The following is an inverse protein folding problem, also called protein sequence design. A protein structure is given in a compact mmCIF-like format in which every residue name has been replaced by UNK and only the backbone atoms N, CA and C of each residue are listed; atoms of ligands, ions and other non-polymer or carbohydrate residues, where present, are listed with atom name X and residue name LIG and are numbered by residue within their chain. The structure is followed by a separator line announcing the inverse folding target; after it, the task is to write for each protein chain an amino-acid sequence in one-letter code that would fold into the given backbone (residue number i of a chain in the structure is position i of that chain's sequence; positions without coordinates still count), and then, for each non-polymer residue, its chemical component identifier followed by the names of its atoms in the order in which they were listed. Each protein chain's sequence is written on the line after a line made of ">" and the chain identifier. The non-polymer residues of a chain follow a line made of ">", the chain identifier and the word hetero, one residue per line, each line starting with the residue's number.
data_IF_218461245455
#
_entry.id   IF_218461245455
#
_cell.length_a   1.000
_cell.length_b   1.000
_cell.length_c   1.000
_cell.angle_alpha   90.00
_cell.angle_beta   90.00
_cell.angle_gamma   90.00
#
_symmetry.space_group_name_H-M   'P 1'
#
loop_
_entity.id
_entity.type
_entity.pdbx_description
1 polymer ?
#
# COMPACT_ATOMS: atom_id res chain seq x y z
N UNK A 1 -9.11 30.52 9.58
CA UNK A 1 -7.97 29.73 10.62
C UNK A 1 -8.54 28.60 10.84
N UNK A 2 -8.00 27.47 10.23
CA UNK A 2 -7.57 26.23 11.00
C UNK A 2 -8.67 25.76 11.92
N UNK A 3 -9.02 24.47 11.05
CA UNK A 3 -9.73 23.13 11.81
C UNK A 3 -8.36 22.30 11.61
N UNK A 4 -7.19 22.19 12.53
CA UNK A 4 -6.49 21.12 12.81
C UNK A 4 -7.89 20.22 13.43
N UNK A 5 -8.52 19.23 13.06
CA UNK A 5 -8.75 18.26 13.33
C UNK A 5 -7.60 16.73 13.13
N UNK A 6 -7.47 16.57 14.76
CA UNK A 6 -6.34 15.76 14.70
C UNK A 6 -6.83 14.25 14.19
N UNK A 7 -6.42 14.09 12.68
CA UNK A 7 -7.05 12.70 12.06
C UNK A 7 -6.46 12.00 12.98
N UNK A 8 -7.73 10.55 13.80
CA UNK A 8 -7.50 9.90 14.49
C UNK A 8 -7.10 8.82 13.73
N UNK A 9 -5.60 8.54 13.82
CA UNK A 9 -4.97 7.60 13.48
C UNK A 9 -5.28 6.12 13.16
N UNK A 10 -6.38 5.84 12.37
CA UNK A 10 -7.01 4.43 12.97
C UNK A 10 -5.66 3.68 12.11
N UNK A 11 -5.39 2.57 13.24
CA UNK A 11 -4.62 1.65 13.13
C UNK A 11 -4.88 0.40 12.82
N UNK A 12 -4.23 -0.28 11.76
CA UNK A 12 -4.85 -1.24 10.46
C UNK A 12 -4.25 -2.47 11.35
N UNK A 13 -5.63 -3.37 11.65
CA UNK A 13 -5.50 -4.70 12.78
C UNK A 13 -4.27 -5.66 11.85
N UNK A 14 -3.55 -6.65 12.62
CA UNK A 14 -3.53 -7.53 12.54
C UNK A 14 -3.44 -8.63 11.81
N UNK A 15 -3.45 -9.31 10.47
CA UNK A 15 -4.19 -10.19 9.88
C UNK A 15 -3.28 -11.41 9.59
N UNK A 16 -4.27 -12.77 9.32
CA UNK A 16 -3.69 -13.78 9.70
C UNK A 16 -3.37 -14.46 7.79
N UNK A 17 -2.64 -15.60 7.90
CA UNK A 17 -2.63 -16.18 6.50
C UNK A 17 -1.16 -15.78 5.59
N UNK A 18 -1.33 -16.42 4.36
CA UNK A 18 -0.01 -15.93 3.52
C UNK A 18 0.27 -14.38 3.28
N UNK A 19 1.14 -13.47 2.76
CA UNK A 19 1.94 -12.25 2.78
C UNK A 19 0.67 -11.75 2.10
N UNK A 20 0.22 -12.43 0.87
CA UNK A 20 -0.58 -11.87 -0.24
C UNK A 20 -2.12 -11.62 0.33
N UNK A 21 -2.22 -12.59 1.09
CA UNK A 21 -3.74 -12.49 1.65
C UNK A 21 -3.65 -11.45 2.92
N UNK A 22 -2.81 -11.42 3.63
CA UNK A 22 -2.59 -9.77 4.50
C UNK A 22 -2.57 -8.82 4.32
N UNK A 23 -1.95 -8.48 2.88
CA UNK A 23 -2.03 -7.40 2.34
C UNK A 23 -3.94 -6.91 1.67
N UNK A 24 -4.21 -7.79 0.64
CA UNK A 24 -5.40 -8.21 0.74
C UNK A 24 -6.25 -7.72 1.51
N UNK A 25 -5.99 -8.16 2.11
CA UNK A 25 -6.89 -8.13 3.62
C UNK A 25 -7.37 -6.74 4.54
N UNK A 26 -5.98 -6.66 4.50
CA UNK A 26 -5.66 -4.59 5.00
C UNK A 26 -6.12 -4.18 3.53
N UNK A 27 -5.77 -3.93 2.54
CA UNK A 27 -6.54 -3.27 1.55
C UNK A 27 -8.12 -2.99 1.86
N UNK A 28 -8.67 -4.18 2.09
CA UNK A 28 -10.36 -4.28 2.03
C UNK A 28 -10.72 -3.31 2.87
N UNK A 29 -9.79 -3.67 4.43
CA UNK A 29 -9.90 -2.70 5.54
C UNK A 29 -10.11 -1.89 5.38
N UNK A 30 -9.10 -1.15 4.93
CA UNK A 30 -8.94 0.40 5.08
C UNK A 30 -9.94 0.76 4.02
N UNK A 31 -10.01 0.17 2.90
CA UNK A 31 -11.06 0.81 1.99
C UNK A 31 -12.21 0.74 2.95
N UNK A 32 -12.84 0.26 3.75
CA UNK A 32 -14.32 0.23 4.27
C UNK A 32 -14.13 1.37 5.51
N UNK A 33 -12.84 1.60 6.25
CA UNK A 33 -12.97 2.22 7.45
C UNK A 33 -12.30 3.53 7.12
N UNK A 34 -11.43 3.48 6.06
CA UNK A 34 -10.41 4.54 5.89
C UNK A 34 -9.97 5.23 4.39
N UNK A 35 -11.59 5.36 4.07
CA UNK A 35 -11.36 5.46 2.14
C UNK A 35 -10.33 6.44 1.67
N UNK A 36 -9.62 6.42 0.84
CA UNK A 36 -9.06 7.36 0.65
C UNK A 36 -7.01 7.43 0.91
N UNK A 37 -7.26 6.32 1.99
CA UNK A 37 -5.85 6.73 2.70
C UNK A 37 -5.16 5.50 1.58
N UNK A 38 -3.80 6.09 1.55
CA UNK A 38 -2.86 5.55 0.79
C UNK A 38 -1.77 4.86 2.36
N UNK A 39 -1.45 3.88 1.95
CA UNK A 39 -0.48 3.06 3.18
C UNK A 39 1.01 3.41 2.71
N UNK A 40 1.37 4.15 3.84
CA UNK A 40 2.62 4.00 4.12
C UNK A 40 3.79 2.81 3.45
N UNK A 41 5.26 2.78 3.37
CA UNK A 41 6.15 1.84 3.02
C UNK A 41 6.10 1.12 4.22
N UNK A 42 6.21 1.59 5.37
CA UNK A 42 6.08 1.26 6.81
C UNK A 42 5.21 0.51 7.44
N UNK A 43 4.07 0.57 7.20
CA UNK A 43 2.84 -0.35 7.49
C UNK A 43 2.70 -1.19 6.27
N UNK A 44 3.06 -0.92 4.90
CA UNK A 44 3.01 -2.12 4.09
C UNK A 44 3.91 -3.19 4.62
N UNK A 45 4.91 -2.65 4.71
CA UNK A 45 5.89 -3.93 5.69
C UNK A 45 5.70 -4.51 6.80
N UNK A 46 4.59 -4.06 7.70
CA UNK A 46 4.69 -4.69 8.73
C UNK A 46 3.44 -5.56 8.23
N UNK A 47 2.44 -4.96 7.76
CA UNK A 47 1.14 -6.06 7.25
C UNK A 47 2.21 -7.40 6.05
N UNK A 48 3.06 -7.20 5.34
CA UNK A 48 3.90 -8.38 4.78
C UNK A 48 4.64 -9.60 5.31
N UNK A 49 5.16 -8.70 6.92
CA UNK A 49 6.12 -9.00 7.85
C UNK A 49 7.40 -9.15 7.29
N UNK A 50 7.62 -7.73 6.16
CA UNK A 50 9.26 -7.85 5.41
C UNK A 50 9.94 -6.40 5.87
N UNK A 51 11.17 -6.41 5.58
CA UNK A 51 11.30 -5.06 5.79
C UNK A 51 11.09 -4.14 4.88
N UNK A 52 10.85 -2.60 5.67
CA UNK A 52 10.49 -1.60 4.59
C UNK A 52 11.23 -1.34 3.28
N UNK A 53 12.78 -1.35 3.45
CA UNK A 53 13.63 -1.29 2.19
C UNK A 53 13.33 -2.94 1.21
N UNK A 54 12.72 -3.56 1.59
CA UNK A 54 12.36 -4.72 0.93
C UNK A 54 10.89 -4.17 -0.21
N UNK A 55 9.80 -3.37 0.48
CA UNK A 55 8.89 -2.86 -0.09
C UNK A 55 9.39 -1.69 -0.87
N UNK A 56 9.89 -0.69 -0.48
CA UNK A 56 10.69 0.17 -1.24
C UNK A 56 11.59 -0.40 -2.87
N UNK A 57 12.34 -1.63 -3.08
CA UNK A 57 12.50 -2.46 -4.00
C UNK A 57 11.49 -3.21 -4.98
N UNK A 58 10.38 -3.13 -3.88
CA UNK A 58 9.49 -4.18 -5.38
C UNK A 58 8.61 -2.85 -5.63
N UNK A 59 8.60 -1.43 -5.24
CA UNK A 59 8.14 -0.94 -5.53
C UNK A 59 8.99 -0.01 -7.23
N UNK A 60 10.04 0.22 -6.64
CA UNK A 60 11.27 0.58 -7.66
C UNK A 60 11.38 0.06 -8.59
N UNK A 61 11.03 -1.56 -8.63
CA UNK A 61 11.19 -2.90 -9.84
C UNK A 61 9.59 -2.54 -10.39
N UNK A 62 8.51 -2.39 -10.39
CA UNK A 62 7.32 -1.68 -10.25
C UNK A 62 7.55 -0.69 -10.88
N UNK A 63 7.57 -0.18 -10.70
CA UNK A 63 7.83 1.21 -11.79
C UNK A 63 8.63 1.68 -12.73
N UNK A 64 9.98 1.05 -12.54
CA UNK A 64 10.89 0.35 -14.01
C UNK A 64 10.10 -0.36 -14.91
N UNK A 65 8.92 -1.57 -14.29
CA UNK A 65 8.72 -2.29 -15.62
C UNK A 65 7.55 -1.25 -16.25
N UNK A 66 6.50 -0.64 -15.56
CA UNK A 66 5.89 -0.16 -16.12
C UNK A 66 5.98 1.20 -16.95
N UNK A 67 7.53 1.81 -16.71
CA UNK A 67 8.14 2.85 -17.56
C UNK A 67 8.69 2.13 -19.27
N UNK A 68 8.40 0.85 -19.27
CA UNK A 68 8.95 0.65 -20.80
C UNK A 68 7.89 0.55 -21.46
N UNK A 69 8.48 1.17 -22.84
CA UNK A 69 7.84 1.48 -23.99
C UNK A 69 6.75 0.67 -24.42
N UNK A 70 7.72 -0.54 -24.43
CA UNK A 70 6.73 -1.77 -25.27
C UNK A 70 5.59 -1.88 -23.98
N UNK A 71 5.16 -1.53 -22.84
CA UNK A 71 4.28 -2.28 -22.08
C UNK A 71 3.28 -0.62 -22.08
N UNK A 72 3.43 0.01 -22.69
CA UNK A 72 2.59 1.15 -22.49
C UNK A 72 2.31 1.45 -24.18
N UNK A 73 1.83 0.09 -24.91
CA UNK A 73 1.08 0.01 -26.24
C UNK A 73 -0.27 0.48 -26.05
N UNK A 74 -0.63 2.07 -26.41
CA UNK A 74 -1.87 2.52 -26.77
C UNK A 74 -2.83 1.44 -27.70
N UNK A 75 -3.88 1.40 -27.42
CA UNK A 75 -4.70 1.05 -28.43
C UNK A 75 -4.84 2.15 -29.11
N UNK A 76 -4.77 1.80 -30.67
CA UNK A 76 -5.01 2.14 -31.81
C UNK A 76 -6.72 2.47 -32.12
#
# INVERSE_FOLDING_TARGET
>A
MSKSTAAKVIKIPNFFGSCEVRLRSACVWVSKHDPGRCLTLEEIAAIMGVTRERVRQIEAQALKKLRHPSRMQYYN
#
